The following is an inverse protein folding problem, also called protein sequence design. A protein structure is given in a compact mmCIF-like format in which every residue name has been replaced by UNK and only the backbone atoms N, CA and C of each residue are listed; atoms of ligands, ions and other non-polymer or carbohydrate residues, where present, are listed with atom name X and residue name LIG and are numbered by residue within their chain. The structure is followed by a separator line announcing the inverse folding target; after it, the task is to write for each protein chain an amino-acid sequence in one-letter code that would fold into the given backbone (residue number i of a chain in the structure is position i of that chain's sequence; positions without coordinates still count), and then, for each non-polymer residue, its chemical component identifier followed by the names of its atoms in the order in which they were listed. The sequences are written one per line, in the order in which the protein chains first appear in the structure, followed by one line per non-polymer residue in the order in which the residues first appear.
data_IF_312808819327
#
_entry.id   IF_312808819327
#
_cell.length_a   1.000
_cell.length_b   1.000
_cell.length_c   1.000
_cell.angle_alpha   90.00
_cell.angle_beta   90.00
_cell.angle_gamma   90.00
#
_symmetry.space_group_name_H-M   'P 1'
#
loop_
_entity.id
_entity.type
_entity.pdbx_description
1 polymer ?
#
# COMPACT_ATOMS: atom_id res chain seq x y z
N UNK A 1 26.90 14.48 45.30
CA UNK A 1 25.68 13.70 44.88
C UNK A 1 24.39 14.28 45.82
N UNK A 2 23.56 14.50 44.87
CA UNK A 2 22.18 14.91 45.58
C UNK A 2 21.42 13.65 45.43
N UNK A 3 21.02 12.98 46.55
CA UNK A 3 20.48 11.70 46.35
C UNK A 3 18.61 12.57 47.18
N UNK A 4 17.94 11.95 46.28
CA UNK A 4 16.70 12.20 46.85
C UNK A 4 16.01 11.26 47.80
N UNK A 5 15.41 11.37 48.53
CA UNK A 5 15.07 10.54 49.70
C UNK A 5 14.04 9.45 49.17
N UNK A 6 13.51 9.30 48.18
CA UNK A 6 13.40 8.06 47.63
C UNK A 6 13.94 6.66 46.92
N UNK A 7 15.18 6.60 47.60
CA UNK A 7 16.63 5.76 47.20
C UNK A 7 16.30 4.85 45.55
N UNK A 8 15.79 5.61 44.76
CA UNK A 8 15.17 5.25 43.48
C UNK A 8 16.45 5.91 42.57
N UNK A 9 17.56 5.24 41.80
CA UNK A 9 18.74 5.61 40.89
C UNK A 9 17.52 6.40 39.95
N UNK A 10 18.16 7.46 38.92
CA UNK A 10 17.43 7.89 38.02
C UNK A 10 17.68 7.11 36.74
N UNK A 11 17.98 5.43 36.63
CA UNK A 11 18.40 4.39 36.12
C UNK A 11 17.13 3.75 36.42
N UNK A 12 16.51 3.67 37.35
CA UNK A 12 15.28 2.80 37.98
C UNK A 12 13.84 3.16 37.01
N UNK A 13 14.25 5.13 37.44
CA UNK A 13 12.68 5.52 36.72
C UNK A 13 12.97 5.80 35.27
N UNK A 14 13.90 5.73 34.37
CA UNK A 14 13.85 5.45 33.14
C UNK A 14 13.47 3.80 32.29
N UNK A 15 14.01 2.75 33.06
CA UNK A 15 13.09 1.63 32.72
C UNK A 15 11.64 1.54 33.44
N UNK A 16 11.24 2.34 34.33
CA UNK A 16 9.95 1.89 34.50
C UNK A 16 9.15 2.73 34.10
N UNK A 17 9.15 4.07 33.14
CA UNK A 17 8.72 4.56 32.15
C UNK A 17 9.34 4.25 30.89
N UNK A 18 9.88 3.52 30.78
CA UNK A 18 9.93 3.19 29.41
C UNK A 18 9.16 1.73 29.25
N UNK A 19 8.90 0.72 30.16
CA UNK A 19 8.27 -0.47 29.79
C UNK A 19 6.65 -0.11 29.58
N UNK A 20 6.24 1.06 30.47
CA UNK A 20 4.88 1.93 30.34
C UNK A 20 4.64 2.39 28.50
N UNK A 21 5.37 3.03 28.35
CA UNK A 21 5.48 3.24 27.09
C UNK A 21 5.53 2.32 25.86
N UNK A 22 6.31 1.24 26.05
CA UNK A 22 6.15 0.19 24.89
C UNK A 22 5.21 -0.48 25.07
N UNK A 23 4.70 -0.86 26.14
CA UNK A 23 3.24 -1.41 26.38
C UNK A 23 1.99 -0.71 25.57
N UNK A 24 2.50 0.97 25.95
CA UNK A 24 1.26 2.10 25.12
C UNK A 24 1.43 1.77 23.39
N UNK A 25 2.68 1.66 23.07
CA UNK A 25 3.13 1.60 21.71
C UNK A 25 2.61 0.43 21.31
N UNK A 26 2.98 -0.77 21.80
CA UNK A 26 2.12 -1.96 21.70
C UNK A 26 0.79 -2.09 21.10
N UNK A 27 -0.23 -1.97 22.41
CA UNK A 27 -1.17 -1.90 21.75
C UNK A 27 -1.72 -0.62 20.78
N UNK A 28 -1.25 0.37 20.81
CA UNK A 28 -1.40 1.30 19.79
C UNK A 28 -1.32 1.14 18.21
N UNK A 29 -0.08 0.13 17.93
CA UNK A 29 0.05 -0.59 17.22
C UNK A 29 -0.97 -1.80 16.48
N UNK A 30 -1.55 -2.64 17.65
CA UNK A 30 -1.97 -3.27 17.41
C UNK A 30 -3.39 -2.53 16.54
N UNK A 31 -4.27 -1.73 17.62
CA UNK A 31 -5.02 -1.04 17.33
C UNK A 31 -5.06 -0.47 15.78
N UNK A 32 -4.21 0.13 15.22
CA UNK A 32 -3.67 0.26 14.11
C UNK A 32 -3.65 -0.29 13.04
N UNK A 33 -2.82 -1.37 13.23
CA UNK A 33 -3.14 -2.55 12.00
C UNK A 33 -4.19 -3.46 12.06
N UNK A 34 -5.00 -3.55 13.08
CA UNK A 34 -6.19 -3.95 12.60
C UNK A 34 -6.93 -3.05 12.29
N UNK A 35 -7.44 -1.88 12.42
CA UNK A 35 -7.42 -1.21 11.72
C UNK A 35 -7.30 -0.58 10.55
N UNK A 36 -6.50 -1.04 9.91
CA UNK A 36 -5.53 -0.60 8.55
C UNK A 36 -5.75 -1.76 7.93
N UNK A 37 -5.65 -3.22 8.50
CA UNK A 37 -5.74 -4.36 7.76
C UNK A 37 -7.70 -4.54 7.31
N UNK A 38 -8.64 -4.08 8.25
CA UNK A 38 -10.22 -3.97 7.42
C UNK A 38 -9.62 -3.20 6.54
N UNK A 39 -9.19 -1.41 6.51
CA UNK A 39 -9.62 -0.83 5.50
C UNK A 39 -8.22 -1.56 3.90
N UNK A 40 -7.74 -2.33 4.39
CA UNK A 40 -7.08 -3.55 3.23
C UNK A 40 -8.13 -4.17 2.49
N UNK A 41 -8.25 -4.72 3.39
CA UNK A 41 -9.16 -5.71 2.91
C UNK A 41 -10.73 -5.45 2.10
N UNK A 42 -11.11 -4.36 2.70
CA UNK A 42 -12.08 -3.43 1.66
C UNK A 42 -11.68 -3.10 0.65
N UNK A 43 -10.66 -2.42 0.32
CA UNK A 43 -9.92 -1.99 -1.00
C UNK A 43 -9.78 -3.12 -1.84
N UNK A 44 -9.11 -4.21 -1.15
CA UNK A 44 -8.91 -5.26 -2.09
C UNK A 44 -10.46 -6.06 -2.68
N UNK A 45 -11.16 -6.10 -1.43
CA UNK A 45 -12.61 -6.72 -1.95
C UNK A 45 -13.59 -5.82 -3.12
N UNK A 46 -13.30 -4.12 -3.02
CA UNK A 46 -13.98 -3.59 -3.95
C UNK A 46 -13.20 -3.07 -5.65
N UNK A 47 -11.59 -3.61 -5.38
CA UNK A 47 -10.98 -3.59 -6.86
C UNK A 47 -11.23 -5.11 -6.97
N UNK A 48 -11.43 -6.30 -6.31
CA UNK A 48 -11.51 -7.41 -6.78
C UNK A 48 -12.98 -7.45 -7.52
N UNK A 49 -13.98 -6.77 -6.82
CA UNK A 49 -15.18 -7.09 -7.78
C UNK A 49 -15.24 -6.02 -9.31
N UNK A 50 -14.26 -4.78 -8.50
CA UNK A 50 -14.14 -4.09 -10.28
C UNK A 50 -13.45 -5.14 -11.13
N UNK A 51 -12.46 -5.71 -10.99
CA UNK A 51 -12.04 -6.62 -12.15
C UNK A 51 -13.03 -7.64 -13.03
N UNK A 52 -14.04 -8.24 -11.88
CA UNK A 52 -14.73 -8.72 -12.17
C UNK A 52 -15.90 -8.43 -13.25
N UNK A 53 -16.32 -6.69 -13.21
CA UNK A 53 -17.19 -6.40 -13.75
C UNK A 53 -16.25 -5.87 -14.89
N UNK A 54 -16.35 -6.74 -16.19
CA UNK A 54 -15.25 -6.33 -17.26
C UNK A 54 -16.43 -5.00 -18.17
N UNK A 55 -15.90 -3.96 -18.27
CA UNK A 55 -16.58 -3.09 -19.23
C UNK A 55 -16.72 -3.40 -20.49
N UNK A 56 -17.09 -4.00 -21.52
CA UNK A 56 -16.97 -4.09 -22.57
C UNK A 56 -17.41 -5.28 -23.61
N UNK A 57 -18.03 -6.11 -22.68
CA UNK A 57 -19.08 -7.58 -23.50
C UNK A 57 -18.17 -8.03 -24.00
N UNK A 58 -18.98 -9.15 -24.92
CA UNK A 58 -18.23 -9.90 -25.96
C UNK A 58 -19.13 -9.77 -27.49
N UNK A 59 -18.12 -9.08 -28.03
CA UNK A 59 -18.55 -9.17 -29.76
C UNK A 59 -18.31 -10.68 -30.25
N UNK A 60 -18.53 -11.51 -30.61
CA UNK A 60 -17.80 -13.10 -31.72
C UNK A 60 -16.97 -13.46 -30.63
N UNK A 61 -16.81 -13.78 -29.21
CA UNK A 61 -16.26 -14.72 -28.82
C UNK A 61 -14.51 -13.82 -28.82
N UNK A 62 -14.64 -12.77 -29.15
CA UNK A 62 -13.48 -11.82 -28.38
C UNK A 62 -13.74 -10.89 -27.46
N UNK A 63 -12.79 -10.60 -26.56
CA UNK A 63 -13.15 -9.51 -25.95
C UNK A 63 -12.95 -7.91 -26.69
N UNK A 64 -14.00 -7.00 -26.85
CA UNK A 64 -14.17 -6.07 -28.18
C UNK A 64 -13.01 -5.10 -27.42
N UNK A 65 -12.60 -5.04 -26.37
CA UNK A 65 -11.56 -3.78 -25.94
C UNK A 65 -10.24 -4.58 -25.98
N UNK A 66 -9.42 -5.27 -25.94
CA UNK A 66 -8.04 -5.77 -25.95
C UNK A 66 -7.26 -5.15 -26.27
N UNK A 67 -7.33 -4.68 -27.71
CA UNK A 67 -6.65 -3.36 -28.39
C UNK A 67 -6.47 -1.81 -27.81
N UNK A 68 -7.02 -1.77 -27.27
CA UNK A 68 -7.21 -0.06 -26.57
C UNK A 68 -6.10 -0.62 -25.24
N UNK A 69 -5.14 0.91 -25.27
CA UNK A 69 -4.15 1.23 -24.86
C UNK A 69 -4.66 1.61 -22.71
N UNK A 70 -6.04 1.73 -22.65
CA UNK A 70 -6.68 2.39 -21.68
C UNK A 70 -7.26 0.93 -20.40
N UNK A 71 -7.39 0.38 -21.63
CA UNK A 71 -7.96 -1.01 -20.50
C UNK A 71 -7.20 -1.62 -20.60
N UNK A 72 -6.01 -1.74 -21.23
CA UNK A 72 -4.79 -2.62 -20.78
C UNK A 72 -3.56 -2.10 -19.42
N UNK A 73 -3.81 -0.49 -19.33
CA UNK A 73 -3.60 0.04 -18.57
C UNK A 73 -4.48 0.16 -17.04
N UNK A 74 -6.18 -0.06 -17.25
CA UNK A 74 -6.81 -0.44 -16.37
C UNK A 74 -6.63 -2.00 -15.10
N UNK A 75 -6.83 -2.84 -16.05
CA UNK A 75 -6.10 -4.12 -15.51
C UNK A 75 -5.11 -4.12 -14.85
N UNK A 76 -4.04 -3.61 -15.80
CA UNK A 76 -2.45 -3.60 -14.72
C UNK A 76 -2.57 -3.09 -13.47
N UNK A 77 -3.29 -1.91 -13.17
CA UNK A 77 -3.47 -1.02 -12.16
C UNK A 77 -4.04 -1.80 -11.43
N UNK A 78 -4.99 -2.34 -11.58
CA UNK A 78 -6.36 -3.15 -10.58
C UNK A 78 -5.54 -4.26 -10.13
N UNK A 79 -4.79 -4.60 -10.96
CA UNK A 79 -3.86 -6.25 -10.30
C UNK A 79 -2.94 -5.40 -9.43
N UNK A 80 -2.33 -4.70 -9.79
CA UNK A 80 -0.73 -4.02 -8.58
C UNK A 80 -2.21 -3.65 -7.84
N UNK A 81 -3.24 -2.93 -7.47
CA UNK A 81 -3.66 -2.22 -6.41
C UNK A 81 -4.34 -3.81 -5.74
N UNK A 82 -4.58 -4.40 -6.26
CA UNK A 82 -4.97 -6.04 -5.57
C UNK A 82 -3.84 -6.49 -4.86
N UNK A 83 -2.87 -6.61 -5.90
CA UNK A 83 -1.59 -7.87 -4.71
C UNK A 83 -1.51 -6.70 -3.59
N UNK A 84 -0.85 -5.36 -3.71
CA UNK A 84 -0.09 -4.54 -2.98
C UNK A 84 -1.51 -4.17 -1.70
N UNK A 85 -2.34 -4.43 -1.76
CA UNK A 85 -3.22 -4.20 -0.79
C UNK A 85 -3.25 -5.65 0.47
N UNK A 86 -3.22 -6.57 -0.68
CA UNK A 86 -3.22 -8.11 0.10
C UNK A 86 -1.63 -8.19 0.17
N UNK A 87 -1.06 -8.05 0.38
CA UNK A 87 0.47 -7.93 0.82
C UNK A 87 0.57 -6.56 1.76
N UNK A 88 -0.11 -5.92 2.03
CA UNK A 88 -0.60 -4.83 2.99
C UNK A 88 -1.19 -6.06 4.26
N UNK A 89 -2.47 -6.72 3.93
CA UNK A 89 -2.94 -6.88 5.28
C UNK A 89 -1.92 -8.32 5.54
N UNK A 90 -1.17 -8.78 4.73
CA UNK A 90 -0.26 -9.92 5.18
C UNK A 90 0.82 -9.37 6.49
N UNK A 91 1.28 -8.40 5.54
CA UNK A 91 2.27 -7.42 6.89
C UNK A 91 1.71 -6.86 7.84
N UNK A 92 0.05 -6.64 8.15
CA UNK A 92 -0.39 -6.17 9.29
C UNK A 92 -0.55 -7.42 10.36
N UNK A 93 -1.10 -8.58 9.66
CA UNK A 93 -1.27 -9.97 10.07
C UNK A 93 0.24 -10.56 10.96
N UNK A 94 0.70 -9.82 9.97
CA UNK A 94 2.30 -10.61 10.78
C UNK A 94 2.88 -9.68 12.07
N UNK A 95 2.29 -8.40 12.15
CA UNK A 95 2.53 -7.91 13.10
C UNK A 95 1.77 -8.21 14.35
N UNK A 96 0.07 -8.57 13.99
CA UNK A 96 -1.05 -8.99 15.11
C UNK A 96 -0.67 -10.03 15.67
N UNK A 97 -0.19 -11.37 14.72
CA UNK A 97 0.10 -12.98 15.33
C UNK A 97 1.85 -13.12 15.29
N UNK A 98 2.82 -12.03 15.64
CA UNK A 98 3.92 -11.98 16.06
C UNK A 98 3.84 -11.75 17.59
N UNK A 99 4.30 -12.86 18.48
CA UNK A 99 4.33 -12.69 19.98
C UNK A 99 5.49 -11.83 19.94
N UNK A 100 4.89 -10.47 21.08
CA UNK A 100 6.01 -9.84 21.48
C UNK A 100 7.27 -10.01 22.36
N UNK A 101 8.07 -10.62 21.71
CA UNK A 101 9.28 -10.79 22.52
C UNK A 101 10.33 -9.31 22.27
N UNK A 102 10.39 -8.49 23.40
CA UNK A 102 10.65 -7.22 23.63
C UNK A 102 11.61 -7.02 23.13
N UNK A 103 12.86 -7.84 23.00
CA UNK A 103 14.32 -7.70 23.06
C UNK A 103 14.79 -7.12 21.31
N UNK A 104 14.60 -8.07 20.26
CA UNK A 104 14.21 -7.48 18.99
C UNK A 104 13.87 -7.13 18.17
N UNK A 105 12.39 -6.17 19.05
CA UNK A 105 11.84 -5.55 18.47
C UNK A 105 11.66 -4.10 17.72
N UNK A 106 12.66 -3.44 18.72
CA UNK A 106 12.24 -1.87 18.43
C UNK A 106 12.89 -1.49 16.98
N UNK A 107 13.70 -2.10 16.46
CA UNK A 107 14.05 -1.46 14.96
C UNK A 107 12.94 -2.40 14.04
N UNK A 108 12.58 -3.29 13.70
CA UNK A 108 12.37 -4.38 12.58
C UNK A 108 10.89 -3.46 12.71
N UNK A 109 10.27 -3.86 13.95
CA UNK A 109 8.37 -3.75 13.70
C UNK A 109 8.17 -2.19 13.07
N UNK A 110 8.55 -1.04 13.92
CA UNK A 110 8.12 0.04 13.20
C UNK A 110 7.87 -0.06 11.38
N UNK A 111 9.71 -0.53 10.89
CA UNK A 111 10.22 -0.78 9.66
C UNK A 111 9.12 -1.55 9.04
N UNK A 112 8.52 -2.75 9.65
CA UNK A 112 6.98 -3.37 8.84
C UNK A 112 5.87 -2.91 9.03
N UNK A 113 5.64 -1.99 10.04
CA UNK A 113 4.58 -1.32 10.34
C UNK A 113 4.54 -0.05 8.71
N UNK A 114 5.51 0.40 8.76
CA UNK A 114 6.01 1.65 7.82
C UNK A 114 5.67 0.87 6.30
N UNK A 115 6.09 0.18 6.11
CA UNK A 115 6.03 -0.69 4.78
C UNK A 115 4.37 -1.31 4.91
N UNK A 116 3.72 -1.79 5.31
CA UNK A 116 2.25 -1.99 5.15
C UNK A 116 1.48 -1.14 5.03
N UNK A 117 1.90 0.61 5.62
CA UNK A 117 1.32 1.58 5.42
C UNK A 117 1.58 1.99 3.84
N UNK A 118 2.47 1.94 3.77
CA UNK A 118 3.18 2.19 1.85
C UNK A 118 2.47 1.56 1.08
N UNK A 119 2.49 -0.19 1.38
CA UNK A 119 1.48 -1.01 0.20
C UNK A 119 -0.04 -0.43 0.38
N UNK A 120 -0.73 -0.19 1.41
CA UNK A 120 -2.31 -0.05 1.79
C UNK A 120 -2.11 1.69 0.80
N UNK A 121 -1.04 2.10 0.83
CA UNK A 121 -1.20 3.39 0.28
C UNK A 121 -1.69 3.50 -1.14
N UNK A 122 -0.38 2.37 -1.68
CA UNK A 122 -0.07 2.71 -2.83
C UNK A 122 -1.16 1.61 -3.58
N UNK A 123 -1.85 0.76 -2.99
CA UNK A 123 -2.76 0.54 -3.46
C UNK A 123 -4.12 1.83 -3.59
N UNK A 124 -4.29 2.41 -2.64
CA UNK A 124 -5.47 3.58 -2.67
C UNK A 124 -4.96 4.57 -3.59
N UNK A 125 -4.10 4.57 -4.11
CA UNK A 125 -3.56 5.36 -5.07
C UNK A 125 -3.99 4.62 -6.68
N UNK A 126 -3.28 3.39 -6.79
CA UNK A 126 -3.42 2.54 -8.16
C UNK A 126 -4.85 2.14 -8.87
N UNK A 127 -5.69 1.99 -7.42
CA UNK A 127 -7.30 2.15 -7.06
C UNK A 127 -7.97 3.59 -7.51
N UNK A 128 -7.23 4.71 -7.30
CA UNK A 128 -8.10 5.91 -7.91
C UNK A 128 -7.19 6.63 -9.71
N UNK A 129 -6.12 5.61 -9.25
CA UNK A 129 -5.94 5.71 -11.10
C UNK A 129 -7.02 4.96 -12.17
N UNK A 130 -6.72 3.42 -11.87
CA UNK A 130 -7.92 2.72 -12.00
C UNK A 130 -9.33 3.36 -12.00
N UNK A 131 -10.06 4.15 -11.23
CA UNK A 131 -11.46 4.14 -11.77
C UNK A 131 -11.06 5.65 -12.19
N UNK A 132 -10.20 6.06 -12.29
CA UNK A 132 -9.51 7.45 -13.42
C UNK A 132 -10.03 6.72 -14.87
N UNK A 133 -9.21 6.21 -15.01
CA UNK A 133 -8.97 4.88 -16.26
C UNK A 133 -10.60 4.48 -16.94
N UNK A 134 -11.02 3.77 -15.85
CA UNK A 134 -12.32 3.41 -16.26
C UNK A 134 -13.37 4.27 -16.69
N UNK A 135 -13.48 6.05 -15.78
CA UNK A 135 -14.23 6.88 -15.91
C UNK A 135 -13.90 7.60 -17.59
N UNK A 136 -12.65 7.56 -18.07
CA UNK A 136 -12.05 8.34 -19.48
C UNK A 136 -12.51 7.15 -20.46
N UNK A 137 -12.75 5.95 -20.03
CA UNK A 137 -13.05 4.60 -20.89
C UNK A 137 -14.85 5.10 -21.43
N UNK A 138 -15.09 4.90 -20.29
CA UNK A 138 -17.03 5.21 -20.12
C UNK A 138 -16.88 6.31 -20.86
N UNK A 139 -16.18 7.54 -20.75
CA UNK A 139 -16.78 8.81 -21.74
C UNK A 139 -16.62 8.75 -22.97
N UNK A 140 -15.39 7.75 -23.84
CA UNK A 140 -15.06 7.70 -25.10
C UNK A 140 -16.32 7.31 -25.23
N UNK A 141 -16.97 5.88 -24.51
CA UNK A 141 -18.00 5.15 -25.07
C UNK A 141 -18.99 6.15 -24.79
N UNK A 142 -19.72 6.58 -24.05
CA UNK A 142 -20.98 7.81 -24.22
C UNK A 142 -20.97 9.06 -24.64
N UNK A 143 -20.83 9.42 -25.65
CA UNK A 143 -20.93 10.87 -26.54
C UNK A 143 -22.17 11.46 -26.03
N UNK A 144 -22.69 11.29 -24.68
CA UNK A 144 -23.27 12.52 -24.29
C UNK A 144 -22.96 13.57 -23.57
N UNK A 145 -23.30 14.90 -23.81
CA UNK A 145 -22.28 15.98 -23.17
C UNK A 145 -23.21 16.40 -21.90
N UNK A 146 -24.28 15.82 -21.20
CA UNK A 146 -24.72 16.20 -19.91
C UNK A 146 -24.01 15.20 -18.78
N UNK A 147 -23.53 14.15 -19.13
CA UNK A 147 -23.14 13.17 -17.78
C UNK A 147 -21.55 13.09 -18.12
N UNK A 148 -20.70 13.77 -19.01
CA UNK A 148 -19.40 14.25 -18.95
C UNK A 148 -18.98 15.20 -17.80
N UNK A 149 -19.64 16.16 -17.31
CA UNK A 149 -19.27 17.23 -16.60
C UNK A 149 -19.12 16.79 -14.99
N UNK A 150 -20.49 16.15 -14.79
CA UNK A 150 -20.51 15.21 -13.76
C UNK A 150 -19.53 14.39 -13.00
N UNK A 151 -19.43 13.39 -14.21
CA UNK A 151 -18.32 12.68 -14.23
C UNK A 151 -16.91 12.81 -14.17
N UNK A 152 -16.38 14.30 -14.97
CA UNK A 152 -15.04 14.99 -14.47
C UNK A 152 -15.21 15.31 -13.31
N UNK A 153 -16.29 16.20 -12.71
CA UNK A 153 -16.08 16.75 -11.15
C UNK A 153 -15.78 15.83 -10.34
N UNK A 154 -16.51 14.46 -10.47
CA UNK A 154 -16.32 13.50 -9.34
C UNK A 154 -15.21 12.67 -9.70
N UNK A 155 -14.54 12.31 -10.60
CA UNK A 155 -13.06 11.70 -10.78
C UNK A 155 -11.95 12.88 -10.23
N UNK A 156 -12.18 13.88 -10.64
CA UNK A 156 -11.39 15.02 -10.04
C UNK A 156 -11.26 15.18 -8.75
N UNK A 157 -12.23 15.38 -7.77
CA UNK A 157 -12.81 15.40 -6.63
C UNK A 157 -11.66 14.44 -5.47
N UNK A 158 -11.59 13.12 -6.03
CA UNK A 158 -10.80 12.42 -4.70
C UNK A 158 -9.19 12.17 -5.32
N UNK A 159 -8.61 12.41 -6.43
CA UNK A 159 -7.25 12.84 -6.99
C UNK A 159 -7.02 13.92 -6.40
N UNK A 160 -7.94 15.04 -6.30
CA UNK A 160 -7.60 16.16 -5.28
C UNK A 160 -6.83 16.48 -4.10
N UNK A 161 -8.03 15.57 -3.34
CA UNK A 161 -7.43 15.28 -1.83
C UNK A 161 -6.75 14.20 -1.52
N UNK A 162 -7.01 13.38 -2.11
CA UNK A 162 -5.28 12.61 -2.60
C UNK A 162 -4.08 13.36 -2.25
N UNK A 163 -3.75 14.06 -3.86
CA UNK A 163 -3.01 14.73 -3.78
C UNK A 163 -2.05 15.60 -2.64
N UNK A 164 -3.16 16.21 -2.19
CA UNK A 164 -3.06 17.13 -0.87
C UNK A 164 -2.34 16.81 0.16
N UNK A 165 -3.20 15.56 1.00
CA UNK A 165 -2.85 14.43 1.94
C UNK A 165 -1.55 13.81 1.80
N UNK A 166 -0.97 13.79 0.51
CA UNK A 166 -0.51 12.39 0.40
C UNK A 166 1.19 12.84 -0.11
N UNK A 167 0.97 13.76 -0.47
CA UNK A 167 2.31 14.84 -0.75
C UNK A 167 4.11 14.51 0.33
N UNK A 168 3.64 14.37 0.97
CA UNK A 168 4.98 13.91 2.56
C UNK A 168 4.91 12.64 2.40
N UNK A 169 3.92 11.55 1.95
CA UNK A 169 4.00 9.89 2.44
C UNK A 169 4.85 9.90 0.72
N UNK A 170 4.17 10.22 -0.21
CA UNK A 170 5.08 9.91 -1.78
C UNK A 170 6.26 10.17 -1.77
N UNK A 171 6.72 11.32 -1.29
CA UNK A 171 8.33 11.21 -1.12
C UNK A 171 8.68 10.38 -0.08
N UNK A 172 8.23 10.04 1.18
CA UNK A 172 8.93 8.75 1.82
C UNK A 172 8.76 7.73 1.07
N UNK A 173 7.84 6.97 0.17
CA UNK A 173 7.56 5.94 -0.46
C UNK A 173 8.44 5.87 -1.58
N UNK A 174 8.68 7.11 -2.48
CA UNK A 174 9.73 7.19 -3.16
C UNK A 174 11.00 7.20 -3.27
N UNK A 175 11.36 7.60 -1.39
CA UNK A 175 12.71 7.27 -1.11
C UNK A 175 12.79 5.24 -0.67
N UNK A 176 12.13 4.69 -0.45
CA UNK A 176 11.88 3.36 0.15
C UNK A 176 11.80 2.56 -1.32
N UNK A 177 11.09 3.12 -2.36
CA UNK A 177 10.85 2.56 -3.48
C UNK A 177 11.92 2.52 -4.22
N UNK A 178 13.23 3.53 -3.97
CA UNK A 178 14.35 3.89 -4.29
C UNK A 178 15.21 2.76 -3.74
N UNK A 179 15.31 2.67 -2.81
CA UNK A 179 16.00 2.24 -1.63
C UNK A 179 15.71 0.81 -2.07
N UNK A 180 14.52 -0.01 -2.22
CA UNK A 180 14.33 -1.87 -2.66
C UNK A 180 14.79 -1.65 -3.62
N UNK A 181 14.36 -0.58 -5.16
CA UNK A 181 14.96 -0.95 -6.52
C UNK A 181 16.43 -0.94 -6.61
N UNK A 182 17.43 -0.71 -5.44
CA UNK A 182 18.44 -0.41 -5.51
C UNK A 182 19.06 -2.18 -4.91
N UNK A 183 18.16 -2.35 -4.03
CA UNK A 183 18.72 -3.44 -3.32
C UNK A 183 18.13 -4.74 -4.33
N UNK A 184 16.64 -4.45 -5.23
CA UNK A 184 16.74 -5.50 -5.88
C UNK A 184 17.53 -5.36 -7.67
N UNK A 185 18.09 -4.48 -7.92
CA UNK A 185 19.24 -4.03 -8.56
C UNK A 185 20.71 -4.41 -8.37
N UNK A 186 20.31 -5.19 -7.17
CA UNK A 186 21.47 -5.58 -6.25
C UNK A 186 21.86 -7.42 -6.31
N UNK A 187 20.48 -7.60 -6.62
CA UNK A 187 20.13 -9.00 -6.24
C UNK A 187 19.63 -9.67 -7.38
N UNK A 188 18.82 -8.96 -8.89
CA UNK A 188 19.00 -9.41 -9.69
C UNK A 188 20.00 -8.57 -10.76
N UNK A 189 21.34 -8.12 -10.98
CA UNK A 189 22.29 -8.59 -11.83
C UNK A 189 23.07 -9.51 -12.10
N UNK A 190 22.87 -10.26 -10.82
CA UNK A 190 23.97 -11.54 -10.49
C UNK A 190 23.55 -12.89 -10.81
N UNK A 191 21.67 -12.86 -11.18
CA UNK A 191 21.14 -14.01 -11.30
C UNK A 191 21.00 -14.69 -12.61
N UNK A 192 21.03 -13.32 -13.44
CA UNK A 192 20.92 -13.24 -15.55
C UNK A 192 22.81 -13.58 -15.90
N UNK A 193 23.74 -13.45 -15.08
CA UNK A 193 24.69 -13.86 -15.70
C UNK A 193 24.95 -15.13 -15.85
N UNK A 194 25.17 -16.00 -14.46
CA UNK A 194 25.38 -16.91 -14.13
C UNK A 194 24.34 -18.07 -15.03
N UNK A 195 23.37 -17.86 -15.67
CA UNK A 195 22.48 -19.00 -16.09
C UNK A 195 22.90 -18.44 -17.85
N UNK A 196 23.78 -17.41 -18.10
CA UNK A 196 23.64 -16.80 -19.23
C UNK A 196 25.15 -18.21 -19.43
N UNK A 197 26.30 -17.67 -18.84
CA UNK A 197 27.37 -18.39 -18.67
C UNK A 197 27.83 -19.78 -18.49
N UNK A 198 26.89 -20.56 -18.13
CA UNK A 198 27.13 -21.72 -17.99
C UNK A 198 26.08 -22.59 -19.08
N UNK A 199 25.40 -21.92 -20.69
CA UNK A 199 25.40 -22.58 -21.48
C UNK A 199 26.07 -21.91 -23.06
N UNK A 200 27.00 -21.81 -22.78
CA UNK A 200 27.68 -21.25 -23.29
C UNK A 200 29.51 -22.15 -23.36
#
# INVERSE_FOLDING_TARGET
MHSDIDGHTPEDMLEIEHDGMLKEAQKWLKETAQSCSTVAILVATVVFAAAYTIPGGTENGTPVFLHSSEFLFFTIMDVVALATSLASVVVFLSILTSPCELWDFHKSLPRKLNLGFALLFLSLMTTMLAFSATMLLTIRLEWKNWTSTLIYSAAFFPVTIFAIIQFPVYVMVRSITKHLWKQVKKVFPTRLIEHCMSNC
#
